data_IF_134286554270
#
_entry.id   IF_134286554270
#
_cell.length_a   1.000
_cell.length_b   1.000
_cell.length_c   1.000
_cell.angle_alpha   90.00
_cell.angle_beta   90.00
_cell.angle_gamma   90.00
#
_symmetry.space_group_name_H-M   'P 1'
#
loop_
_entity.id
_entity.type
_entity.pdbx_description
1 polymer ?
#
# COMPACT_ATOMS: atom_id res chain seq x y z
N UNK A 1 2.35 13.62 8.38
CA UNK A 1 2.93 12.18 7.47
C UNK A 1 2.67 12.40 5.89
N UNK A 2 3.38 13.07 5.12
CA UNK A 2 3.09 13.11 3.71
C UNK A 2 2.99 11.84 3.11
N UNK A 3 1.93 11.05 2.73
CA UNK A 3 1.64 9.75 2.17
C UNK A 3 2.95 10.10 0.62
N UNK A 4 4.05 9.40 0.87
CA UNK A 4 4.83 9.81 -0.14
C UNK A 4 4.15 8.87 -1.37
N UNK A 5 4.42 9.42 -1.99
CA UNK A 5 3.10 8.65 -3.55
C UNK A 5 3.82 7.48 -4.47
N UNK A 6 4.27 6.77 -3.54
CA UNK A 6 5.10 5.56 -4.23
C UNK A 6 4.13 5.04 -5.49
N UNK A 7 2.91 4.98 -5.36
CA UNK A 7 2.53 4.34 -6.22
C UNK A 7 2.53 5.34 -7.81
N UNK A 8 2.57 6.47 -7.57
CA UNK A 8 2.64 7.66 -8.97
C UNK A 8 4.11 7.15 -8.95
N UNK A 9 5.06 7.31 -7.92
CA UNK A 9 6.43 7.08 -8.62
C UNK A 9 7.17 5.48 -8.90
N UNK A 10 6.13 4.52 -8.89
CA UNK A 10 6.17 3.43 -9.54
C UNK A 10 5.48 3.11 -10.43
N UNK A 11 4.53 3.81 -10.95
CA UNK A 11 3.80 3.92 -11.96
C UNK A 11 4.60 5.14 -13.22
N UNK A 12 5.26 6.07 -12.84
CA UNK A 12 5.92 7.08 -13.59
C UNK A 12 7.25 6.12 -14.29
N UNK A 13 7.87 4.95 -13.20
CA UNK A 13 9.55 4.19 -13.62
C UNK A 13 8.96 3.26 -14.69
N UNK A 14 7.35 2.53 -14.79
CA UNK A 14 7.10 1.71 -15.19
C UNK A 14 7.07 2.58 -16.77
N UNK A 15 6.08 3.76 -16.46
CA UNK A 15 5.97 4.28 -18.11
C UNK A 15 6.95 4.84 -18.87
N UNK A 16 8.10 5.58 -17.99
CA UNK A 16 9.54 5.92 -18.50
C UNK A 16 10.46 4.90 -19.28
N UNK A 17 10.84 3.65 -18.76
CA UNK A 17 11.11 2.79 -19.34
C UNK A 17 12.65 2.97 -18.53
N UNK A 18 13.15 3.36 -17.72
CA UNK A 18 14.57 3.49 -17.36
C UNK A 18 14.69 3.02 -16.55
N UNK A 19 15.81 2.22 -16.69
CA UNK A 19 16.09 0.92 -15.69
C UNK A 19 16.38 1.25 -14.44
N UNK A 20 17.12 2.81 -14.31
CA UNK A 20 17.57 3.19 -13.24
C UNK A 20 16.42 3.55 -12.43
N UNK A 21 15.55 3.91 -12.82
CA UNK A 21 14.29 5.04 -12.29
C UNK A 21 13.39 3.64 -11.75
N UNK A 22 13.36 1.86 -12.71
CA UNK A 22 12.83 0.87 -11.87
C UNK A 22 13.20 0.79 -10.48
N UNK A 23 14.64 0.68 -10.63
CA UNK A 23 14.95 -0.15 -9.42
C UNK A 23 15.56 1.14 -8.81
N UNK A 24 15.24 2.15 -8.28
CA UNK A 24 14.90 2.78 -7.21
C UNK A 24 13.37 2.78 -6.85
N UNK A 25 12.40 3.00 -7.62
CA UNK A 25 11.38 2.51 -7.40
C UNK A 25 10.96 0.95 -6.82
N UNK A 26 11.56 0.03 -7.29
CA UNK A 26 11.60 -1.40 -6.85
C UNK A 26 12.19 -1.20 -5.37
N UNK A 27 13.41 -0.37 -5.01
CA UNK A 27 13.60 -0.19 -3.44
C UNK A 27 12.97 0.39 -2.71
N UNK A 28 12.03 1.56 -4.01
CA UNK A 28 11.09 2.12 -2.30
C UNK A 28 9.92 1.30 -1.96
N UNK A 29 9.84 0.51 -3.21
CA UNK A 29 8.86 -0.10 -2.91
C UNK A 29 8.28 -1.30 -1.75
N UNK A 30 9.92 -2.03 -1.92
CA UNK A 30 10.56 -3.00 -1.19
C UNK A 30 10.60 -2.44 0.45
N UNK A 31 11.21 -1.39 1.02
CA UNK A 31 11.51 -0.67 1.79
C UNK A 31 10.13 -0.36 2.38
N UNK A 32 8.96 0.01 1.86
CA UNK A 32 7.94 0.08 1.93
C UNK A 32 6.35 -1.08 2.51
N UNK A 33 7.01 -2.04 1.73
CA UNK A 33 6.41 -3.47 2.76
C UNK A 33 7.17 -4.20 3.76
N UNK A 34 8.55 -3.79 4.04
CA UNK A 34 9.28 -4.04 4.77
C UNK A 34 9.08 -3.71 6.38
N UNK A 35 8.70 -2.13 6.66
CA UNK A 35 8.86 -1.46 6.82
C UNK A 35 6.64 -1.25 7.44
N UNK A 36 5.82 -1.58 6.89
CA UNK A 36 4.59 -1.57 6.98
C UNK A 36 4.11 -2.49 6.89
N UNK A 37 4.60 -3.90 5.98
CA UNK A 37 3.83 -5.14 5.54
C UNK A 37 2.42 -4.92 4.68
N UNK A 38 1.90 -6.07 4.51
CA UNK A 38 0.81 -5.72 3.01
C UNK A 38 -0.71 -5.04 3.82
N UNK A 39 -0.08 -3.92 3.94
CA UNK A 39 -1.44 -2.55 4.14
C UNK A 39 -3.00 -2.80 3.56
N UNK A 40 -2.51 -3.24 2.05
CA UNK A 40 -4.20 -3.61 1.59
C UNK A 40 -5.24 -4.50 2.34
N UNK A 41 -4.24 -6.09 2.66
CA UNK A 41 -4.73 -7.24 3.52
C UNK A 41 -4.92 -6.98 4.45
N UNK A 42 -4.17 -6.03 5.47
CA UNK A 42 -4.49 -5.61 6.94
C UNK A 42 -5.48 -4.34 6.62
N UNK A 43 -6.13 -3.68 5.65
CA UNK A 43 -7.25 -2.91 5.50
C UNK A 43 -8.57 -3.71 5.61
N UNK A 44 -8.39 -4.23 4.85
CA UNK A 44 -8.99 -5.47 4.34
C UNK A 44 -9.69 -5.98 5.57
N UNK A 45 -9.11 -6.89 6.60
CA UNK A 45 -9.26 -7.49 7.47
C UNK A 45 -9.76 -6.60 8.70
N UNK A 46 -9.31 -4.89 8.87
CA UNK A 46 -10.13 -4.17 9.77
C UNK A 46 -11.20 -3.61 9.44
N UNK A 47 -11.66 -3.52 7.62
CA UNK A 47 -12.74 -3.67 7.82
C UNK A 47 -13.61 -4.23 7.92
N UNK A 48 -13.64 -5.99 7.68
CA UNK A 48 -14.18 -6.61 8.24
C UNK A 48 -14.74 -6.82 9.68
N UNK A 49 -13.65 -6.78 10.19
CA UNK A 49 -13.86 -6.44 11.47
C UNK A 49 -14.82 -5.34 12.02
N UNK A 50 -14.58 -3.81 11.60
CA UNK A 50 -15.57 -2.91 11.88
C UNK A 50 -17.12 -3.93 11.63
N UNK A 51 -17.29 -4.64 10.20
CA UNK A 51 -18.49 -5.11 9.49
C UNK A 51 -19.20 -6.03 10.92
N UNK A 52 -18.35 -6.80 11.53
CA UNK A 52 -19.05 -7.47 12.63
C UNK A 52 -19.30 -6.99 14.03
N UNK A 53 -18.36 -5.85 14.09
CA UNK A 53 -19.14 -4.64 15.33
C UNK A 53 -20.04 -4.07 14.99
N UNK A 54 -20.46 -3.45 13.95
CA UNK A 54 -21.19 -2.82 13.54
C UNK A 54 -22.62 -3.23 13.08
N UNK A 55 -22.65 -4.72 12.62
CA UNK A 55 -23.66 -5.40 12.36
C UNK A 55 -24.28 -6.86 13.52
N UNK A 56 -23.70 -6.39 15.14
CA UNK A 56 -23.81 -6.61 15.99
C UNK A 56 -24.31 -5.83 17.09
N UNK A 57 -24.69 -4.56 16.58
CA UNK A 57 -25.41 -3.56 17.15
C UNK A 57 -27.15 -3.23 17.03
N UNK A 58 -27.51 -4.30 16.74
CA UNK A 58 -29.19 -4.75 16.35
C UNK A 58 -29.36 -5.99 17.35
N UNK A 59 -29.33 -5.85 18.48
CA UNK A 59 -30.63 -6.24 19.74
C UNK A 59 -30.72 -5.73 20.78
#
# INVERSE_FOLDING_TARGET
MSIKPYGVAVTDAIASGELSRLKEAETAAQAHLDEYGDIPTLLALLKLEIAKLEGKKSY
#
